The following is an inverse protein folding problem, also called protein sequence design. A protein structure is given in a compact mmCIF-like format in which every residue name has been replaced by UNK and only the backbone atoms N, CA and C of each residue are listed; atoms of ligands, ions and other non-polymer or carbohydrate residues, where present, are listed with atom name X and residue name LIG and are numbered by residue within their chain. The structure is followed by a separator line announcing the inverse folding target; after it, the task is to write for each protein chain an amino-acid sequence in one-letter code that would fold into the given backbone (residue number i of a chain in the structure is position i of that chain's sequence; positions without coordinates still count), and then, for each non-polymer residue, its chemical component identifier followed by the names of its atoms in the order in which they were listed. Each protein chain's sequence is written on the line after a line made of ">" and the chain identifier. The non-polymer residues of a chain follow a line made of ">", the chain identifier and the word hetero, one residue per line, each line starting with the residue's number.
data_IF_203691649662
#
_entry.id   IF_203691649662
#
_cell.length_a   1.000
_cell.length_b   1.000
_cell.length_c   1.000
_cell.angle_alpha   90.00
_cell.angle_beta   90.00
_cell.angle_gamma   90.00
#
_symmetry.space_group_name_H-M   'P 1'
#
loop_
_entity.id
_entity.type
_entity.pdbx_description
1 polymer ?
#
# COMPACT_ATOMS: atom_id res chain seq x y z
N UNK A 1 -3.63 5.91 -4.47
CA UNK A 1 -4.78 6.76 -5.42
C UNK A 1 -4.05 7.93 -6.60
N UNK A 2 -3.21 8.69 -6.25
CA UNK A 2 -2.42 9.41 -7.51
C UNK A 2 -1.64 8.78 -8.20
N UNK A 3 -0.59 7.88 -8.00
CA UNK A 3 0.15 6.85 -8.58
C UNK A 3 -0.81 5.80 -10.03
N UNK A 4 -1.55 5.15 -9.73
CA UNK A 4 -2.47 4.27 -10.48
C UNK A 4 -3.17 5.27 -11.65
N UNK A 5 -3.80 6.11 -10.62
CA UNK A 5 -4.83 6.87 -11.49
C UNK A 5 -3.72 8.65 -12.22
N UNK A 6 -2.92 8.74 -12.36
CA UNK A 6 -1.20 9.42 -13.00
C UNK A 6 -1.22 8.13 -14.08
N UNK A 7 -0.94 7.18 -13.81
CA UNK A 7 -0.40 6.44 -14.94
C UNK A 7 -1.72 5.78 -15.60
N UNK A 8 -3.16 5.95 -15.00
CA UNK A 8 -4.37 5.46 -15.78
C UNK A 8 -5.15 7.22 -16.53
N UNK A 9 -4.84 8.26 -16.54
CA UNK A 9 -4.79 9.98 -16.88
C UNK A 9 -3.97 9.72 -17.74
N UNK A 10 -2.70 9.02 -18.04
CA UNK A 10 -2.11 8.74 -19.42
C UNK A 10 -2.20 8.04 -20.26
N UNK A 11 -3.36 7.16 -20.08
CA UNK A 11 -3.47 6.32 -21.22
C UNK A 11 -3.11 4.87 -21.19
N UNK A 12 -2.31 4.89 -19.78
CA UNK A 12 -1.44 3.24 -19.62
C UNK A 12 -2.32 2.17 -18.84
N UNK A 13 -2.42 0.94 -20.05
CA UNK A 13 -3.05 -0.14 -19.50
C UNK A 13 -2.62 -0.64 -18.70
N UNK A 14 -3.19 -1.72 -17.60
CA UNK A 14 -2.80 -2.26 -16.71
C UNK A 14 -1.55 -3.24 -16.88
N UNK A 15 -1.48 -3.53 -17.90
CA UNK A 15 -0.57 -4.61 -18.36
C UNK A 15 0.94 -3.17 -18.39
N UNK A 16 0.64 -2.20 -18.68
CA UNK A 16 1.75 -1.35 -18.99
C UNK A 16 2.40 -0.66 -17.60
N UNK A 17 1.30 -0.62 -16.52
CA UNK A 17 1.45 -0.24 -14.84
C UNK A 17 1.98 -1.17 -14.44
N UNK A 18 1.55 -2.80 -14.54
CA UNK A 18 2.45 -3.62 -14.26
C UNK A 18 4.06 -3.57 -14.20
N UNK A 19 3.98 -3.46 -15.69
CA UNK A 19 5.67 -3.56 -16.47
C UNK A 19 6.47 -2.86 -16.04
N UNK A 20 6.01 -1.29 -15.67
CA UNK A 20 6.53 -0.58 -15.14
C UNK A 20 6.74 -0.42 -13.64
N UNK A 21 6.19 -0.90 -12.68
CA UNK A 21 6.33 -1.54 -11.49
C UNK A 21 6.98 -2.65 -11.07
N UNK A 22 7.29 -3.08 -11.81
CA UNK A 22 8.09 -4.45 -12.02
C UNK A 22 7.07 -5.50 -11.17
N UNK A 23 5.74 -5.78 -11.55
CA UNK A 23 5.20 -6.34 -10.93
C UNK A 23 4.15 -7.24 -12.01
N UNK A 24 4.06 -8.61 -11.69
CA UNK A 24 2.58 -9.23 -12.42
C UNK A 24 1.68 -8.74 -12.97
N UNK A 25 1.09 -8.90 -13.51
CA UNK A 25 -0.35 -7.98 -14.34
C UNK A 25 -1.22 -8.24 -13.32
N UNK A 26 -1.44 -9.34 -12.70
CA UNK A 26 -2.53 -9.85 -12.55
C UNK A 26 -2.60 -8.98 -10.64
N UNK A 27 -1.57 -8.96 -10.27
CA UNK A 27 -1.55 -8.26 -9.43
C UNK A 27 -1.85 -7.13 -9.62
N UNK A 28 -1.56 -6.20 -10.63
CA UNK A 28 -2.55 -4.83 -10.40
C UNK A 28 -4.02 -5.25 -10.48
N UNK A 29 -4.57 -5.96 -11.24
CA UNK A 29 -6.06 -6.37 -11.51
C UNK A 29 -7.13 -6.62 -10.07
N UNK A 30 -6.14 -7.11 -9.34
CA UNK A 30 -6.76 -7.70 -7.96
C UNK A 30 -6.60 -6.38 -6.81
N UNK A 31 -5.20 -5.76 -6.94
CA UNK A 31 -5.24 -4.34 -6.10
C UNK A 31 -6.24 -3.56 -6.45
N UNK A 32 -6.56 -3.16 -7.91
CA UNK A 32 -7.32 -2.45 -8.20
C UNK A 32 -8.77 -1.99 -7.59
N UNK A 33 -9.39 -3.49 -7.28
CA UNK A 33 -10.58 -4.05 -6.32
C UNK A 33 -10.22 -3.59 -5.14
N UNK A 34 -9.17 -3.68 -4.50
CA UNK A 34 -8.97 -3.62 -3.13
C UNK A 34 -8.36 -1.77 -2.73
N UNK A 35 -8.23 -0.90 -4.27
CA UNK A 35 -7.69 0.70 -4.03
C UNK A 35 -8.95 1.35 -4.42
N UNK A 36 -10.54 0.71 -4.41
CA UNK A 36 -11.60 1.62 -4.43
C UNK A 36 -12.01 1.50 -3.05
N UNK A 37 -11.65 1.12 -2.21
CA UNK A 37 -12.12 0.88 -0.65
C UNK A 37 -11.36 2.00 0.36
N UNK A 38 -10.52 2.62 0.12
CA UNK A 38 -9.71 3.15 0.65
C UNK A 38 -9.66 4.99 -0.26
N UNK A 39 -10.15 5.73 0.59
CA UNK A 39 -9.33 7.52 0.40
C UNK A 39 -8.21 7.66 -0.09
N UNK A 40 -7.27 8.43 -0.72
CA UNK A 40 -5.97 8.88 -0.47
C UNK A 40 -5.66 8.85 0.92
N UNK A 41 -6.38 10.16 1.56
CA UNK A 41 -5.92 9.90 3.16
C UNK A 41 -5.83 8.78 3.75
N UNK A 42 -6.94 7.97 3.68
CA UNK A 42 -6.50 6.33 4.72
C UNK A 42 -5.17 5.75 4.12
N UNK A 43 -4.85 5.78 3.00
CA UNK A 43 -3.71 5.10 2.44
C UNK A 43 -2.34 6.02 3.28
N UNK A 44 -2.75 7.46 3.22
CA UNK A 44 -1.34 7.88 3.50
C UNK A 44 -1.14 7.69 5.12
N UNK A 45 -2.40 7.42 5.80
CA UNK A 45 -2.48 7.41 6.64
C UNK A 45 -2.08 5.98 7.48
N UNK A 46 -2.54 4.73 6.45
CA UNK A 46 -1.69 3.62 6.73
C UNK A 46 -0.12 3.65 6.57
N UNK A 47 0.21 4.32 5.23
CA UNK A 47 1.52 4.46 5.36
C UNK A 47 2.57 4.83 6.33
N UNK A 48 1.88 5.78 6.96
CA UNK A 48 2.81 6.38 7.96
C UNK A 48 2.97 5.79 9.12
N UNK A 49 1.52 4.80 9.20
CA UNK A 49 1.25 3.42 10.27
C UNK A 49 2.68 2.59 10.49
N UNK A 50 2.25 2.29 8.89
CA UNK A 50 3.74 1.43 8.69
C UNK A 50 5.63 1.40 8.82
N UNK A 51 5.67 3.05 8.64
CA UNK A 51 6.67 3.64 8.76
C UNK A 51 6.82 3.73 10.54
N UNK A 52 6.19 3.74 11.08
CA UNK A 52 6.41 3.81 12.71
C UNK A 52 6.71 2.41 13.08
N UNK A 53 6.05 1.75 12.73
CA UNK A 53 6.41 0.28 12.95
C UNK A 53 7.49 -0.57 12.81
N UNK A 54 8.04 0.12 11.29
CA UNK A 54 9.28 0.06 10.61
C UNK A 54 10.41 0.43 11.95
N UNK A 55 10.02 1.36 12.54
CA UNK A 55 11.22 2.18 12.80
C UNK A 55 11.39 1.79 14.14
N UNK A 56 10.35 1.15 15.30
CA UNK A 56 10.01 0.78 16.40
C UNK A 56 10.47 -0.86 16.50
N UNK A 57 10.17 -1.49 14.89
CA UNK A 57 11.12 -3.00 15.40
C UNK A 57 12.66 -2.63 14.90
N UNK A 58 12.92 -1.25 14.18
CA UNK A 58 14.10 -1.40 14.33
C UNK A 58 14.78 -0.93 15.52
N UNK A 59 14.14 -0.12 16.20
CA UNK A 59 14.95 0.37 17.51
C UNK A 59 14.68 -0.46 19.06
N UNK A 60 14.36 -2.13 18.58
CA UNK A 60 14.18 -2.76 19.48
C UNK A 60 13.03 -2.99 20.33
N UNK A 61 12.00 -2.60 19.81
CA UNK A 61 10.72 -2.92 20.26
C UNK A 61 10.20 -4.51 20.13
N UNK A 62 9.10 -4.54 21.30
CA UNK A 62 8.94 -5.89 21.31
C UNK A 62 8.24 -5.95 20.08
N UNK A 63 8.45 -7.18 19.14
CA UNK A 63 8.11 -7.74 17.71
C UNK A 63 6.37 -8.22 18.07
N UNK A 64 6.09 -8.77 19.12
CA UNK A 64 4.99 -9.27 18.75
C UNK A 64 3.93 -8.04 19.48
N UNK A 65 4.11 -7.32 20.34
CA UNK A 65 3.34 -6.01 20.70
C UNK A 65 3.14 -5.16 19.17
N UNK A 66 4.49 -4.71 18.89
CA UNK A 66 4.42 -3.90 17.60
C UNK A 66 3.79 -4.64 16.62
N UNK A 67 3.72 -5.96 16.13
CA UNK A 67 2.80 -6.43 14.79
C UNK A 67 0.94 -6.27 15.34
N UNK A 68 1.03 -6.93 16.94
CA UNK A 68 -0.57 -6.94 17.47
C UNK A 68 -1.08 -5.50 16.88
N UNK A 69 -0.14 -4.55 17.70
CA UNK A 69 -0.44 -2.56 17.03
C UNK A 69 -0.98 -2.56 15.81
N UNK A 70 -0.05 -3.13 14.55
CA UNK A 70 -0.28 -3.52 13.32
C UNK A 70 -1.45 -3.84 13.34
N UNK A 71 -1.54 -4.95 13.22
CA UNK A 71 -2.85 -5.16 13.07
C UNK A 71 -4.69 -4.86 13.44
N UNK A 72 -4.19 -4.15 14.78
CA UNK A 72 -5.11 -3.59 15.08
C UNK A 72 -5.82 -2.43 14.96
N UNK A 73 -4.52 -1.47 14.31
CA UNK A 73 -4.90 -0.31 13.52
C UNK A 73 -5.20 -0.43 11.93
N UNK A 74 -5.12 -1.64 11.27
CA UNK A 74 -5.26 -1.81 10.06
C UNK A 74 -6.27 -1.95 9.57
N UNK A 75 -7.47 -3.21 10.42
CA UNK A 75 -9.09 -3.53 10.45
C UNK A 75 -9.46 -2.50 10.71
#
# INVERSE_FOLDING_TARGET
>A
LKGMLYYKRKGLLNTDIAKKMGVMGFIISREINYLSNFSQNELKDRLNLLYDVEVRMKTGGDVNLVLTDLVYNLI
#
